data_IF_359499930765
#
_entry.id   IF_359499930765
#
_cell.length_a   1.000
_cell.length_b   1.000
_cell.length_c   1.000
_cell.angle_alpha   90.00
_cell.angle_beta   90.00
_cell.angle_gamma   90.00
#
_symmetry.space_group_name_H-M   'P 1'
#
loop_
_entity.id
_entity.type
_entity.pdbx_description
1 polymer ?
#
# COMPACT_ATOMS: atom_id res chain seq x y z
N UNK A 1 6.79 9.57 -17.27
CA UNK A 1 6.08 8.85 -16.12
C UNK A 1 4.71 9.69 -15.94
N UNK A 2 3.73 8.60 -16.20
CA UNK A 2 2.62 9.15 -16.54
C UNK A 2 1.57 9.03 -14.87
N UNK A 3 0.61 9.43 -14.25
CA UNK A 3 0.13 9.54 -13.39
C UNK A 3 -0.53 7.73 -13.06
N UNK A 4 -0.78 6.89 -13.80
CA UNK A 4 -0.67 5.64 -13.67
C UNK A 4 0.39 4.74 -12.88
N UNK A 5 1.45 5.30 -13.78
CA UNK A 5 3.02 4.41 -13.73
C UNK A 5 3.08 5.07 -12.34
N UNK A 6 3.51 5.87 -12.02
CA UNK A 6 3.40 6.40 -10.14
C UNK A 6 2.57 5.93 -9.41
N UNK A 7 1.22 5.87 -9.53
CA UNK A 7 0.31 4.96 -8.92
C UNK A 7 0.93 3.16 -8.37
N UNK A 8 1.08 2.71 -9.61
CA UNK A 8 1.25 1.31 -9.70
C UNK A 8 2.91 1.31 -9.24
N UNK A 9 3.83 2.17 -9.27
CA UNK A 9 5.34 2.19 -8.69
C UNK A 9 5.10 1.88 -6.97
N UNK A 10 4.34 3.17 -6.58
CA UNK A 10 3.81 3.21 -5.32
C UNK A 10 3.29 2.03 -4.81
N UNK A 11 2.49 1.10 -4.99
CA UNK A 11 2.01 0.24 -4.70
C UNK A 11 2.90 -1.23 -4.65
N UNK A 12 3.55 -0.71 -5.51
CA UNK A 12 4.69 -2.23 -5.88
C UNK A 12 5.82 -2.09 -4.78
N UNK A 13 5.97 -0.65 -4.52
CA UNK A 13 7.05 -0.55 -2.97
C UNK A 13 6.32 -0.56 -1.52
N UNK A 14 5.04 0.01 -1.89
CA UNK A 14 4.47 -0.66 -0.11
C UNK A 14 3.91 -2.06 -0.36
N UNK A 15 3.43 -2.65 -1.02
CA UNK A 15 3.61 -4.37 -0.99
C UNK A 15 4.57 -5.00 -0.75
N UNK A 16 5.76 -4.52 -1.64
CA UNK A 16 7.10 -5.16 -1.22
C UNK A 16 7.75 -5.15 -0.36
N UNK A 17 6.63 -3.62 0.71
CA UNK A 17 7.35 -3.66 2.38
C UNK A 17 6.80 -4.43 3.14
N UNK A 18 5.54 -5.60 2.50
CA UNK A 18 5.01 -6.49 3.26
C UNK A 18 3.79 -5.83 3.51
N UNK A 19 2.74 -6.79 4.35
CA UNK A 19 1.64 -6.30 5.00
C UNK A 19 1.11 -5.46 6.08
N UNK A 20 2.25 -5.49 6.94
CA UNK A 20 2.17 -4.54 8.11
C UNK A 20 2.61 -3.06 7.59
N UNK A 21 3.29 -3.04 6.95
CA UNK A 21 3.67 -2.14 5.79
C UNK A 21 2.81 -1.04 4.91
N UNK A 22 1.92 -1.76 4.80
CA UNK A 22 0.82 -1.91 3.60
C UNK A 22 0.03 -1.36 5.17
N UNK A 23 -0.27 -2.29 5.57
CA UNK A 23 -1.81 -1.46 6.86
C UNK A 23 -1.30 -0.10 7.32
N UNK A 24 0.10 0.04 8.03
CA UNK A 24 0.58 1.40 8.32
C UNK A 24 0.29 2.37 7.53
N UNK A 25 0.56 2.25 6.18
CA UNK A 25 0.33 3.16 5.08
C UNK A 25 -1.14 3.71 4.96
N UNK A 26 -1.69 2.62 4.84
CA UNK A 26 -3.92 2.83 4.74
C UNK A 26 -4.01 3.41 5.82
N UNK A 27 -3.19 3.69 7.43
CA UNK A 27 -4.16 3.95 8.74
C UNK A 27 -3.49 5.89 8.58
N UNK A 28 -2.32 5.73 7.93
CA UNK A 28 -1.44 7.10 8.09
C UNK A 28 -2.11 7.71 6.55
N UNK A 29 -2.36 7.48 5.81
CA UNK A 29 -3.12 8.05 4.29
C UNK A 29 -4.66 8.35 4.79
N UNK A 30 -5.42 7.56 5.65
CA UNK A 30 -6.42 7.62 6.28
C UNK A 30 -6.81 8.96 7.09
N UNK A 31 -5.45 9.17 8.22
CA UNK A 31 -5.45 10.15 8.58
C UNK A 31 -5.38 11.66 8.18
N UNK A 32 -4.60 11.50 6.61
CA UNK A 32 -4.43 12.70 5.53
C UNK A 32 -2.99 12.81 5.63
N UNK A 33 -2.18 11.55 6.75
CA UNK A 33 -0.99 11.88 6.22
C UNK A 33 -0.05 11.18 5.58
N UNK A 34 1.11 11.60 4.74
CA UNK A 34 1.95 11.88 3.49
C UNK A 34 2.98 10.74 4.15
N UNK A 35 2.81 9.22 3.57
CA UNK A 35 3.76 8.37 3.42
C UNK A 35 4.71 8.95 2.65
N UNK A 36 5.99 8.30 2.77
CA UNK A 36 7.02 8.28 1.99
C UNK A 36 6.97 8.03 0.32
N UNK A 37 6.23 7.03 0.53
CA UNK A 37 5.32 6.27 -1.08
C UNK A 37 4.39 7.56 -1.85
N UNK A 38 3.70 7.85 -0.80
CA UNK A 38 2.71 8.76 -1.50
C UNK A 38 3.15 9.87 -1.30
N UNK A 39 4.37 10.18 -1.42
CA UNK A 39 5.18 11.62 -1.40
C UNK A 39 5.11 12.56 -2.70
N UNK A 40 5.69 11.65 -3.73
CA UNK A 40 5.23 12.02 -5.14
C UNK A 40 4.04 12.23 -5.38
N UNK A 41 2.50 11.39 -4.95
CA UNK A 41 1.68 11.54 -5.38
C UNK A 41 0.97 12.90 -5.13
N UNK A 42 0.01 13.35 -5.84
CA UNK A 42 -1.14 14.28 -5.86
C UNK A 42 -2.45 14.30 -5.08
N UNK A 43 -3.04 14.71 -4.28
CA UNK A 43 -4.25 14.61 -3.38
C UNK A 43 -5.05 13.30 -4.24
N UNK A 44 -5.11 13.56 -5.22
CA UNK A 44 -5.77 12.56 -6.33
C UNK A 44 -5.44 11.39 -6.58
N UNK A 45 -4.21 10.94 -6.58
CA UNK A 45 -3.58 9.79 -6.34
C UNK A 45 -3.36 9.13 -5.47
N UNK A 46 -3.34 10.18 -4.17
CA UNK A 46 -2.66 9.51 -3.02
C UNK A 46 -4.47 8.67 -2.51
N UNK A 47 -5.49 9.52 -2.80
CA UNK A 47 -6.67 8.58 -2.96
C UNK A 47 -7.06 7.75 -2.94
N UNK A 48 -6.70 7.78 -4.84
CA UNK A 48 -6.54 6.66 -5.33
C UNK A 48 -5.43 5.08 -4.66
N UNK A 49 -4.58 5.54 -4.75
CA UNK A 49 -3.46 4.56 -3.48
C UNK A 49 -4.17 4.42 -2.52
N UNK A 50 -4.78 5.40 -1.60
CA UNK A 50 -5.21 4.31 -0.17
C UNK A 50 -6.47 3.67 -0.66
N UNK A 51 -7.35 3.73 -1.89
CA UNK A 51 -8.05 2.72 -2.33
C UNK A 51 -8.05 1.46 -2.60
N UNK A 52 -7.11 1.75 -3.83
CA UNK A 52 -6.06 0.35 -4.15
C UNK A 52 -5.09 -0.52 -2.91
N UNK A 53 -4.90 0.43 -1.88
CA UNK A 53 -4.11 -0.35 -0.86
C UNK A 53 -5.06 -1.03 -0.40
N UNK A 54 -6.61 -0.89 -0.07
CA UNK A 54 -7.81 -1.58 1.12
C UNK A 54 -7.90 -2.19 0.25
N UNK A 55 -8.34 -2.20 -1.29
CA UNK A 55 -8.51 -3.20 -1.98
C UNK A 55 -8.00 -4.85 -1.46
N UNK A 56 -6.71 -4.39 -2.09
CA UNK A 56 -5.35 -5.41 -1.87
C UNK A 56 -5.58 -6.02 -0.60
N UNK A 57 -5.56 -5.36 0.71
CA UNK A 57 -5.78 -5.70 1.59
C UNK A 57 -7.01 -6.39 1.82
N UNK A 58 -8.12 -6.55 1.78
CA UNK A 58 -9.75 -6.66 1.53
C UNK A 58 -9.29 -8.31 1.64
N UNK A 59 -8.24 -8.29 -0.13
CA UNK A 59 -7.75 -9.82 -0.44
C UNK A 59 -7.48 -10.98 0.42
N UNK A 60 -6.55 -10.09 0.88
CA UNK A 60 -5.52 -10.92 2.07
C UNK A 60 -6.16 -11.20 3.20
N UNK A 61 -6.97 -10.50 3.89
CA UNK A 61 -8.39 -10.02 4.94
C UNK A 61 -8.58 -11.24 5.12
N UNK A 62 -9.56 -11.71 3.45
CA UNK A 62 -10.46 -12.89 3.43
C UNK A 62 -9.86 -14.10 3.00
N UNK A 63 -8.14 -13.91 3.28
CA UNK A 63 -7.72 -15.54 3.28
C UNK A 63 -7.13 -15.87 4.70
N UNK A 64 -7.92 -15.78 5.48
CA UNK A 64 -7.82 -16.17 7.01
C UNK A 64 -7.84 -17.54 6.94
N UNK A 65 -6.72 -17.92 6.35
CA UNK A 65 -6.32 -19.65 6.57
C UNK A 65 -5.18 -19.89 5.45
N UNK A 66 -3.78 -19.93 6.63
CA UNK A 66 -2.16 -20.37 5.82
C UNK A 66 -1.79 -19.43 5.03
N UNK A 67 -0.40 -18.58 5.15
CA UNK A 67 -0.05 -17.51 4.09
C UNK A 67 0.97 -16.78 5.02
N UNK A 68 1.40 -17.15 6.30
CA UNK A 68 2.72 -16.42 6.94
C UNK A 68 3.79 -15.31 5.99
N UNK A 69 3.57 -14.05 6.64
CA UNK A 69 4.84 -13.71 5.99
C UNK A 69 5.90 -14.29 6.70
N UNK A 70 6.79 -15.12 5.77
CA UNK A 70 7.76 -15.81 5.67
C UNK A 70 9.30 -14.39 5.85
N UNK A 71 9.67 -14.27 6.69
CA UNK A 71 10.81 -13.11 7.25
C UNK A 71 11.62 -13.96 6.16
N UNK A 72 12.01 -12.68 5.26
CA UNK A 72 13.24 -12.52 4.85
C UNK A 72 14.51 -12.05 5.56
N UNK A 73 14.70 -13.86 5.86
CA UNK A 73 16.22 -13.63 6.64
C UNK A 73 16.87 -13.60 5.28
N UNK A 74 17.92 -12.52 5.38
CA UNK A 74 19.50 -12.80 5.37
C UNK A 74 20.17 -11.92 5.70
#
# INVERSE_FOLDING_TARGET
MNRDERLARALEVACQAGCQSVRAEIEALGKGEVSASARELDEVLRRRFLEELRAIMAVYDSREDDGACREALD
#
